data_IF_968512511874
#
_entry.id   IF_968512511874
#
_cell.length_a   1.000
_cell.length_b   1.000
_cell.length_c   1.000
_cell.angle_alpha   90.00
_cell.angle_beta   90.00
_cell.angle_gamma   90.00
#
_symmetry.space_group_name_H-M   'P 1'
#
loop_
_entity.id
_entity.type
_entity.pdbx_description
1 polymer ?
#
# COMPACT_ATOMS: atom_id res chain seq x y z
N UNK A 1 -12.70 38.41 11.03
CA UNK A 1 -13.59 37.62 11.55
C UNK A 1 -12.39 36.24 11.23
N UNK A 2 -12.26 35.80 12.71
CA UNK A 2 -10.72 34.86 13.11
C UNK A 2 -12.21 33.87 12.71
N UNK A 3 -12.50 32.85 11.83
CA UNK A 3 -12.43 31.32 11.38
C UNK A 3 -11.82 30.38 12.16
N UNK A 4 -12.53 29.70 13.07
CA UNK A 4 -12.80 28.42 13.91
C UNK A 4 -11.24 28.14 12.63
N UNK A 5 -10.13 27.38 13.49
CA UNK A 5 -9.12 26.51 12.28
C UNK A 5 -10.28 25.06 12.56
N UNK A 6 -10.65 24.35 11.29
CA UNK A 6 -11.54 23.87 11.45
C UNK A 6 -10.91 22.51 11.40
N UNK A 7 -11.64 21.65 12.44
CA UNK A 7 -10.96 20.30 13.01
C UNK A 7 -11.21 19.29 11.78
N UNK A 8 -11.46 19.78 10.47
CA UNK A 8 -12.03 18.92 9.52
C UNK A 8 -10.88 17.98 8.68
N UNK A 9 -9.71 17.90 9.21
CA UNK A 9 -8.73 17.06 8.64
C UNK A 9 -8.73 15.55 8.92
N UNK A 10 -8.44 14.67 8.20
CA UNK A 10 -8.46 13.45 9.05
C UNK A 10 -7.41 12.93 9.46
N UNK A 11 -7.66 11.86 11.14
CA UNK A 11 -6.36 11.50 11.61
C UNK A 11 -5.67 10.70 11.04
N UNK A 12 -4.43 10.53 11.12
CA UNK A 12 -3.49 9.49 10.63
C UNK A 12 -4.63 8.03 10.84
N UNK A 13 -4.94 7.85 11.83
CA UNK A 13 -5.32 6.39 11.79
C UNK A 13 -6.56 6.21 10.64
N UNK A 14 -7.39 7.11 10.46
CA UNK A 14 -8.15 7.14 10.18
C UNK A 14 -8.35 7.19 8.14
N UNK A 15 -7.09 7.54 8.17
CA UNK A 15 -6.37 7.74 6.23
C UNK A 15 -5.61 6.12 6.16
N UNK A 16 -5.12 5.66 7.27
CA UNK A 16 -4.25 4.24 7.76
C UNK A 16 -6.13 2.92 7.18
N UNK A 17 -7.06 3.00 7.65
CA UNK A 17 -8.42 2.65 7.86
C UNK A 17 -8.63 2.48 6.30
N UNK A 18 -9.10 3.53 6.02
CA UNK A 18 -9.59 4.42 4.69
C UNK A 18 -8.91 3.19 3.57
N UNK A 19 -7.46 3.75 3.38
CA UNK A 19 -6.54 3.48 2.38
C UNK A 19 -6.56 1.83 2.68
N UNK A 20 -6.56 1.39 3.51
CA UNK A 20 -6.18 -0.14 3.43
C UNK A 20 -7.63 -1.00 3.18
N UNK A 21 -9.07 -0.38 3.55
CA UNK A 21 -10.17 -0.69 2.90
C UNK A 21 -9.98 -0.09 1.31
N UNK A 22 -10.11 1.01 0.79
CA UNK A 22 -9.73 1.39 -0.37
C UNK A 22 -8.81 0.17 -1.80
N UNK A 23 -7.96 -0.10 -0.79
CA UNK A 23 -6.39 -1.29 -1.57
C UNK A 23 -6.80 -2.35 -0.81
N UNK A 24 -7.64 -3.05 -0.43
CA UNK A 24 -7.70 -4.34 0.39
C UNK A 24 -7.13 -4.77 0.73
N UNK A 25 -6.21 -4.49 1.58
CA UNK A 25 -5.35 -4.63 2.39
C UNK A 25 -4.10 -5.05 1.79
N UNK A 26 -3.70 -4.89 0.37
CA UNK A 26 -2.79 -5.60 -0.64
C UNK A 26 -1.76 -4.35 0.32
N UNK A 27 -1.70 -3.15 -0.31
CA UNK A 27 -0.85 -1.94 0.22
C UNK A 27 -1.24 -1.50 1.71
N UNK A 28 -0.19 -1.45 2.07
CA UNK A 28 -0.03 -0.74 4.19
C UNK A 28 0.72 0.69 3.85
N UNK A 29 -0.42 1.77 4.29
CA UNK A 29 0.34 3.00 4.46
C UNK A 29 0.76 3.22 5.81
N UNK A 30 2.16 3.58 5.38
CA UNK A 30 3.47 3.05 6.97
C UNK A 30 3.24 4.62 6.85
N UNK A 31 3.18 5.67 6.60
CA UNK A 31 3.67 6.81 6.13
C UNK A 31 2.58 8.25 5.64
N UNK A 32 2.25 8.73 6.54
CA UNK A 32 1.41 9.99 5.43
C UNK A 32 1.78 11.69 5.88
N UNK A 33 2.13 12.59 4.56
CA UNK A 33 2.10 14.14 5.08
C UNK A 33 0.73 14.66 3.76
N UNK A 34 -0.06 15.44 4.37
CA UNK A 34 -1.05 15.86 3.34
C UNK A 34 -1.27 17.22 3.50
N UNK A 35 -1.19 17.76 2.53
CA UNK A 35 -1.05 19.14 2.08
C UNK A 35 -2.51 19.61 1.40
N UNK A 36 -3.30 20.40 2.38
CA UNK A 36 -4.72 20.99 2.02
C UNK A 36 -4.24 21.87 0.37
N UNK A 37 -5.37 21.54 -1.15
CA UNK A 37 -5.20 21.86 -1.92
C UNK A 37 -6.34 22.76 -2.50
N UNK A 38 -7.58 22.43 -1.52
CA UNK A 38 -9.00 23.21 -1.93
C UNK A 38 -9.98 22.70 -0.43
N UNK A 39 -10.98 23.57 -0.91
CA UNK A 39 -11.69 23.48 0.33
C UNK A 39 -13.26 23.80 -0.21
N UNK A 40 -14.08 22.88 -0.52
CA UNK A 40 -15.46 22.94 -1.28
C UNK A 40 -16.27 22.57 -0.28
N UNK A 41 -17.12 23.41 1.00
CA UNK A 41 -18.02 22.83 1.94
C UNK A 41 -17.47 21.89 2.62
N UNK A 42 -18.00 21.18 2.89
CA UNK A 42 -17.37 19.98 3.84
C UNK A 42 -16.43 18.92 3.14
N UNK A 43 -16.18 19.11 2.19
CA UNK A 43 -15.41 18.49 1.14
C UNK A 43 -13.74 19.21 1.13
N UNK A 44 -12.54 18.54 1.49
CA UNK A 44 -10.61 18.95 1.09
C UNK A 44 -10.58 17.90 0.34
N UNK A 45 -9.44 18.90 -0.17
CA UNK A 45 -8.55 18.06 -1.16
C UNK A 45 -7.44 18.08 -0.69
N UNK A 46 -6.37 17.35 -0.43
CA UNK A 46 -4.98 17.37 -0.44
C UNK A 46 -4.20 17.08 -1.44
N UNK A 47 -3.04 17.00 -1.13
CA UNK A 47 -1.86 16.59 -2.16
C UNK A 47 -1.36 15.65 -1.15
N UNK A 48 -1.12 14.75 -1.20
CA UNK A 48 -0.79 13.59 -0.03
C UNK A 48 0.57 12.52 -0.66
N UNK A 49 1.40 12.74 0.21
CA UNK A 49 2.56 12.05 -0.22
C UNK A 49 2.87 10.81 1.74
N UNK A 50 3.91 10.31 0.81
CA UNK A 50 4.38 9.48 2.11
C UNK A 50 5.18 7.97 1.58
N UNK A 51 5.08 7.01 2.57
CA UNK A 51 5.77 5.67 2.29
C UNK A 51 4.65 4.77 2.34
N UNK A 52 4.58 3.94 1.02
CA UNK A 52 4.12 2.64 1.41
C UNK A 52 4.35 1.28 1.66
N UNK A 53 4.17 -0.04 1.78
CA UNK A 53 5.01 -1.13 1.82
C UNK A 53 3.65 -2.45 1.75
N UNK A 54 4.47 -3.57 1.53
CA UNK A 54 3.35 -5.08 1.41
C UNK A 54 4.05 -5.97 2.79
N UNK A 55 2.97 -6.36 2.81
CA UNK A 55 2.35 -6.81 4.19
C UNK A 55 2.65 -8.61 3.62
N UNK A 56 3.91 -8.74 2.65
CA UNK A 56 3.96 -10.54 2.41
C UNK A 56 5.37 -10.32 1.58
N UNK A 57 5.73 -10.76 1.42
CA UNK A 57 7.14 -11.02 0.24
C UNK A 57 6.14 -11.78 -1.02
N UNK A 58 6.61 -11.26 -1.71
CA UNK A 58 5.99 -11.63 -3.32
C UNK A 58 6.70 -12.04 -4.51
N UNK A 59 6.01 -13.19 -4.81
CA UNK A 59 6.87 -13.78 -5.69
C UNK A 59 6.09 -14.07 -7.52
N UNK A 60 7.07 -13.84 -8.10
CA UNK A 60 6.82 -14.09 -9.64
C UNK A 60 7.03 -15.46 -10.26
N UNK A 61 6.06 -16.10 -11.11
CA UNK A 61 6.40 -17.47 -11.65
C UNK A 61 7.58 -17.25 -12.45
N UNK A 62 8.43 -18.18 -12.76
CA UNK A 62 9.63 -17.98 -13.85
C UNK A 62 9.51 -19.27 -14.93
N UNK A 63 8.94 -20.51 -14.27
CA UNK A 63 8.94 -21.67 -15.06
C UNK A 63 7.65 -22.34 -14.13
N UNK A 64 7.44 -23.37 -14.93
CA UNK A 64 6.36 -24.42 -14.68
C UNK A 64 6.69 -25.94 -15.37
N UNK A 65 7.20 -26.72 -14.14
CA UNK A 65 7.43 -28.33 -14.68
C UNK A 65 5.77 -28.88 -13.88
N UNK A 66 6.15 -29.92 -14.28
CA UNK A 66 4.81 -31.21 -14.22
C UNK A 66 4.34 -31.15 -12.99
N UNK A 67 5.06 -30.96 -11.80
CA UNK A 67 4.86 -31.62 -10.45
C UNK A 67 5.17 -30.02 -9.76
N UNK A 68 6.10 -29.15 -9.94
CA UNK A 68 6.35 -28.33 -9.51
C UNK A 68 6.00 -26.20 -10.33
N UNK A 69 6.05 -25.37 -9.39
CA UNK A 69 6.06 -24.24 -10.14
C UNK A 69 7.48 -23.50 -9.87
N UNK A 70 8.37 -23.38 -10.44
CA UNK A 70 8.93 -22.24 -9.88
C UNK A 70 8.88 -20.97 -9.97
N UNK A 71 9.10 -20.72 -8.73
CA UNK A 71 9.33 -18.55 -8.24
C UNK A 71 10.33 -18.31 -8.41
N UNK A 72 10.11 -16.88 -8.51
CA UNK A 72 11.60 -15.98 -7.67
C UNK A 72 10.86 -15.10 -6.95
N UNK A 73 11.47 -14.79 -5.43
CA UNK A 73 10.99 -13.39 -4.81
C UNK A 73 11.50 -12.19 -5.63
N UNK A 74 9.66 -11.48 -6.30
CA UNK A 74 10.18 -9.93 -6.67
C UNK A 74 9.99 -9.05 -5.95
N UNK A 75 9.82 -9.15 -4.61
CA UNK A 75 9.39 -8.15 -4.04
C UNK A 75 9.82 -8.27 -2.12
N UNK A 76 10.59 -7.40 -1.54
CA UNK A 76 10.55 -8.12 -0.30
C UNK A 76 9.15 -7.34 0.56
N UNK A 77 8.56 -8.44 1.39
CA UNK A 77 7.87 -7.66 2.90
C UNK A 77 8.32 -6.42 3.26
N UNK A 78 7.81 -5.25 3.63
CA UNK A 78 7.77 -4.41 4.37
C UNK A 78 9.30 -3.54 3.57
N UNK A 79 9.52 -3.64 2.25
CA UNK A 79 10.45 -2.73 1.39
C UNK A 79 9.37 -1.48 1.03
N UNK A 80 10.32 -0.50 1.73
CA UNK A 80 9.36 1.14 1.28
C UNK A 80 9.25 1.67 -0.12
N UNK A 81 8.23 1.74 -0.22
CA UNK A 81 7.61 2.67 -1.62
C UNK A 81 7.15 3.82 -1.26
N UNK A 82 7.68 4.87 -2.10
CA UNK A 82 7.43 6.37 -1.93
C UNK A 82 6.18 6.73 -2.66
N UNK A 83 5.41 7.01 -2.39
CA UNK A 83 4.13 7.85 -3.02
C UNK A 83 3.82 8.55 -3.48
N UNK A 84 3.07 9.75 -3.71
CA UNK A 84 2.33 10.21 -3.95
C UNK A 84 0.73 10.18 -4.63
N UNK A 85 -0.48 10.89 -4.33
CA UNK A 85 -1.52 10.98 -4.18
C UNK A 85 -2.34 12.33 -4.17
N UNK A 86 -3.75 12.36 -5.11
CA UNK A 86 -4.64 13.34 -4.36
C UNK A 86 -5.41 12.70 -3.72
N UNK A 87 -5.55 13.52 -2.18
CA UNK A 87 -6.81 12.59 -1.02
C UNK A 87 -7.81 14.22 -1.49
N UNK A 88 -8.63 13.19 -1.06
CA UNK A 88 -10.10 13.64 -1.26
C UNK A 88 -10.63 13.41 0.17
N UNK A 89 -11.32 13.96 0.87
CA UNK A 89 -11.91 13.99 2.16
C UNK A 89 -13.12 14.69 2.26
N UNK A 90 -14.01 13.72 3.13
CA UNK A 90 -15.72 14.17 3.06
C UNK A 90 -16.12 13.86 4.62
N UNK A 91 -16.51 14.88 5.14
CA UNK A 91 -17.14 14.86 6.39
C UNK A 91 -16.50 15.91 7.41
N UNK A 92 -16.28 15.46 9.17
CA UNK A 92 -15.72 16.25 9.99
C UNK A 92 -15.31 14.92 11.15
N UNK A 93 -15.04 15.36 12.32
CA UNK A 93 -15.08 14.95 13.17
C UNK A 93 -15.94 14.30 14.29
N UNK A 94 -17.25 15.13 14.05
CA UNK A 94 -18.55 15.02 14.20
C UNK A 94 -19.36 13.93 13.47
N UNK A 95 -19.19 13.39 12.11
CA UNK A 95 -19.82 13.28 11.37
C UNK A 95 -18.65 12.03 10.86
N UNK A 96 -17.50 11.81 10.79
CA UNK A 96 -16.69 11.06 10.74
C UNK A 96 -16.26 11.78 9.46
N UNK A 97 -15.41 10.75 8.86
CA UNK A 97 -14.61 11.07 7.45
C UNK A 97 -14.51 9.63 6.68
N UNK A 98 -15.31 10.11 5.21
CA UNK A 98 -14.78 9.49 4.21
C UNK A 98 -13.51 9.98 3.43
N UNK A 99 -12.81 9.60 2.81
CA UNK A 99 -11.39 9.37 2.13
C UNK A 99 -10.99 8.25 0.99
N UNK A 100 -10.77 9.41 -0.04
CA UNK A 100 -10.78 8.70 -1.49
C UNK A 100 -9.21 8.88 -1.94
N UNK A 101 -8.26 8.10 -1.84
CA UNK A 101 -6.96 8.60 -2.72
C UNK A 101 -6.99 8.10 -4.46
N UNK A 102 -6.67 9.00 -4.96
CA UNK A 102 -6.76 8.81 -6.41
C UNK A 102 -5.57 9.93 -7.09
N UNK A 103 -5.07 9.25 -8.27
CA UNK A 103 -4.44 9.65 -9.15
C UNK A 103 -2.98 8.99 -8.16
N UNK A 104 -3.25 7.94 -7.39
CA UNK A 104 -1.49 7.47 -6.60
C UNK A 104 -0.61 7.02 -7.82
N UNK A 105 0.77 7.56 -7.38
CA UNK A 105 1.67 7.22 -8.26
C UNK A 105 2.86 6.69 -7.16
N UNK A 106 3.13 5.65 -7.50
CA UNK A 106 4.25 4.94 -6.65
C UNK A 106 5.94 4.90 -7.33
N UNK A 107 7.08 5.27 -6.62
CA UNK A 107 8.44 4.95 -6.50
C UNK A 107 8.61 3.63 -8.14
N UNK A 108 7.95 3.07 -6.85
CA UNK A 108 8.18 1.47 -7.30
C UNK A 108 6.87 0.19 -7.46
N UNK A 109 6.06 -0.25 -8.45
CA UNK A 109 5.57 -0.96 -8.02
C UNK A 109 5.68 -2.49 -7.97
N UNK A 110 4.66 -3.05 -6.75
CA UNK A 110 5.37 -4.37 -6.02
C UNK A 110 4.62 -5.35 -7.15
N UNK A 111 5.53 -6.32 -7.51
CA UNK A 111 5.20 -6.93 -8.83
C UNK A 111 5.36 -8.81 -7.77
N UNK A 112 4.80 -9.29 -8.38
CA UNK A 112 4.34 -10.91 -8.08
C UNK A 112 3.38 -11.27 -7.40
N UNK A 113 2.75 -11.87 -6.74
CA UNK A 113 1.51 -12.91 -5.90
C UNK A 113 2.32 -13.16 -4.60
N UNK A 114 1.38 -12.79 -3.24
CA UNK A 114 1.49 -13.52 -1.99
C UNK A 114 1.98 -14.78 -2.65
N UNK A 115 2.17 -15.52 -2.14
CA UNK A 115 2.60 -17.57 -1.91
C UNK A 115 2.25 -17.82 -0.58
N UNK A 116 1.31 -17.94 0.39
CA UNK A 116 1.37 -18.51 1.17
C UNK A 116 2.04 -19.66 1.86
N UNK A 117 2.61 -19.89 2.82
CA UNK A 117 3.66 -21.02 3.26
C UNK A 117 4.20 -21.46 2.41
N UNK A 118 5.20 -20.30 0.87
CA UNK A 118 5.86 -21.07 0.28
C UNK A 118 7.20 -21.85 0.72
N UNK A 119 7.79 -21.50 1.64
CA UNK A 119 8.71 -21.80 2.30
C UNK A 119 8.35 -23.38 2.65
N UNK A 120 7.79 -23.76 3.11
CA UNK A 120 6.75 -25.43 3.37
C UNK A 120 6.06 -26.32 2.44
N UNK A 121 5.83 -25.47 1.29
CA UNK A 121 5.05 -26.09 0.52
C UNK A 121 5.54 -26.79 -0.58
N UNK A 122 6.00 -27.73 -1.06
CA UNK A 122 6.36 -28.51 -1.54
C UNK A 122 5.89 -28.51 -3.13
N UNK A 123 4.95 -27.70 -3.16
CA UNK A 123 4.72 -27.21 -4.96
C UNK A 123 5.49 -26.47 -5.76
N UNK A 124 6.35 -25.77 -4.50
CA UNK A 124 7.15 -24.06 -5.16
C UNK A 124 8.65 -24.62 -4.56
N UNK A 125 9.09 -24.31 -6.32
CA UNK A 125 10.54 -24.42 -6.14
C UNK A 125 11.11 -22.79 -5.97
N UNK A 126 11.64 -21.88 -4.94
CA UNK A 126 11.91 -20.80 -4.76
C UNK A 126 13.66 -20.61 -5.04
N UNK A 127 13.68 -19.89 -6.28
CA UNK A 127 14.99 -19.45 -7.41
C UNK A 127 15.75 -18.36 -6.30
N UNK A 128 16.83 -18.32 -6.17
CA UNK A 128 18.11 -17.44 -5.19
C UNK A 128 17.34 -17.98 -3.56
N UNK A 129 17.16 -18.86 -3.60
CA UNK A 129 16.71 -19.28 -1.61
C UNK A 129 18.27 -20.47 -1.80
N UNK A 130 18.50 -19.61 -0.45
CA UNK A 130 20.07 -20.05 0.10
C UNK A 130 20.24 -21.94 -0.18
N UNK A 131 20.51 -21.60 -0.77
CA UNK A 131 20.35 -23.89 -1.30
C UNK A 131 20.84 -24.08 -2.60
N UNK A 132 20.52 -22.95 -3.75
CA UNK A 132 21.03 -23.16 -4.86
C UNK A 132 22.35 -22.68 -5.24
N UNK A 133 24.13 -23.19 -4.49
CA UNK A 133 25.12 -23.22 -4.67
C UNK A 133 25.52 -23.78 -5.60
N UNK A 134 25.59 -23.43 -6.91
CA UNK A 134 26.31 -24.54 -7.73
C UNK A 134 27.58 -25.38 -7.50
N UNK A 135 27.55 -26.53 -7.20
CA UNK A 135 29.04 -26.99 -6.83
C UNK A 135 28.87 -27.57 -7.86
#
# INVERSE_FOLDING_TARGET
MSGCGDDNTPTEKVLKEQFSNQFHGRLILDSIDIKETSVDGNKRTYAADGLLSTGYDLYTPVASLTDYIVVQKSWDKGKDIKFSATLNSLGNKDTGWKTIFSSLQMSETPKGNPIPNVEIDGKYIIMDGAGFDDK
#
